data_IF_064378164287
#
_entry.id   IF_064378164287
#
_cell.length_a   1.000
_cell.length_b   1.000
_cell.length_c   1.000
_cell.angle_alpha   90.00
_cell.angle_beta   90.00
_cell.angle_gamma   90.00
#
_symmetry.space_group_name_H-M   'P 1'
#
loop_
_entity.id
_entity.type
_entity.pdbx_description
1 polymer ?
#
# COMPACT_ATOMS: atom_id res chain seq x y z
N UNK A 1 11.05 42.21 -34.25
CA UNK A 1 10.69 41.05 -34.53
C UNK A 1 10.84 39.82 -34.67
N UNK A 2 11.40 39.56 -33.33
CA UNK A 2 12.10 38.29 -33.82
C UNK A 2 11.89 36.89 -33.00
N UNK A 3 10.89 36.15 -32.47
CA UNK A 3 10.06 34.85 -32.38
C UNK A 3 9.71 33.97 -33.20
N UNK A 4 10.99 33.29 -33.97
CA UNK A 4 10.43 32.00 -34.42
C UNK A 4 11.18 31.02 -34.74
N UNK A 5 12.01 30.86 -33.86
CA UNK A 5 13.04 29.60 -33.62
C UNK A 5 13.09 29.07 -32.61
N UNK A 6 12.10 28.64 -31.66
CA UNK A 6 11.71 28.07 -30.82
C UNK A 6 10.31 26.51 -30.72
N UNK A 7 9.88 27.21 -31.97
CA UNK A 7 8.59 25.95 -32.32
C UNK A 7 9.21 25.00 -33.33
N UNK A 8 10.34 25.21 -34.47
CA UNK A 8 10.92 23.82 -34.93
C UNK A 8 11.80 23.19 -34.85
N UNK A 9 12.41 23.21 -33.44
CA UNK A 9 13.89 22.60 -32.98
C UNK A 9 12.62 21.06 -32.11
N UNK A 10 11.30 21.36 -32.04
CA UNK A 10 11.00 20.68 -30.87
C UNK A 10 10.03 19.59 -31.70
N UNK A 11 9.80 19.58 -32.35
CA UNK A 11 8.97 18.74 -33.61
C UNK A 11 10.05 17.69 -34.30
N UNK A 12 11.32 18.12 -34.89
CA UNK A 12 11.76 17.22 -35.33
C UNK A 12 13.36 16.26 -34.70
N UNK A 13 13.04 16.72 -33.63
CA UNK A 13 13.56 15.77 -32.74
C UNK A 13 12.45 14.20 -32.17
N UNK A 14 11.40 14.17 -32.16
CA UNK A 14 10.69 13.23 -31.99
C UNK A 14 10.96 12.37 -33.03
N UNK A 15 11.09 12.94 -34.32
CA UNK A 15 11.35 11.94 -35.35
C UNK A 15 12.88 11.42 -35.47
N UNK A 16 13.20 11.27 -35.00
CA UNK A 16 14.62 10.84 -35.17
C UNK A 16 14.78 9.63 -34.14
N UNK A 17 14.95 8.44 -35.41
CA UNK A 17 14.81 7.33 -34.52
C UNK A 17 15.72 6.79 -33.24
N UNK A 18 16.77 7.63 -33.51
CA UNK A 18 17.83 7.33 -32.77
C UNK A 18 17.61 8.36 -31.53
N UNK A 19 17.18 9.30 -31.28
CA UNK A 19 16.36 9.44 -29.53
C UNK A 19 14.92 8.63 -29.45
N UNK A 20 14.07 8.64 -29.71
CA UNK A 20 12.95 7.28 -29.88
C UNK A 20 13.54 6.01 -29.15
N UNK A 21 14.68 5.14 -29.98
CA UNK A 21 15.43 3.84 -29.37
C UNK A 21 16.05 4.38 -28.21
N UNK A 22 16.67 5.86 -27.44
CA UNK A 22 17.41 6.35 -26.63
C UNK A 22 16.20 6.02 -25.10
N UNK A 23 15.54 7.19 -25.37
CA UNK A 23 13.83 7.03 -24.48
C UNK A 23 13.45 5.80 -24.26
N UNK A 24 13.16 4.86 -25.50
CA UNK A 24 12.63 3.56 -24.73
C UNK A 24 13.87 2.84 -24.04
N UNK A 25 14.60 2.79 -24.21
CA UNK A 25 15.95 2.37 -23.37
C UNK A 25 15.76 2.81 -21.69
N UNK A 26 15.80 3.86 -22.02
CA UNK A 26 15.21 4.77 -20.11
C UNK A 26 14.57 4.10 -19.58
N UNK A 27 13.21 3.98 -20.64
CA UNK A 27 12.33 3.96 -19.80
C UNK A 27 11.77 2.20 -19.58
N UNK A 28 12.62 1.53 -19.94
CA UNK A 28 13.17 0.25 -19.76
C UNK A 28 13.90 -0.18 -18.47
N UNK A 29 14.89 0.52 -18.63
CA UNK A 29 15.89 0.88 -17.14
C UNK A 29 14.92 1.28 -16.12
N UNK A 30 14.17 2.46 -16.26
CA UNK A 30 13.24 3.15 -14.64
C UNK A 30 12.22 1.98 -14.86
N UNK A 31 11.72 1.33 -15.37
CA UNK A 31 10.77 0.13 -15.22
C UNK A 31 11.38 -0.92 -13.84
N UNK A 32 12.78 -1.71 -14.74
CA UNK A 32 13.72 -2.34 -14.05
C UNK A 32 13.86 -1.61 -12.39
N UNK A 33 14.21 -0.55 -12.83
CA UNK A 33 14.23 -0.04 -11.38
C UNK A 33 13.53 0.46 -10.27
N UNK A 34 12.09 0.54 -11.01
CA UNK A 34 11.38 0.01 -10.32
C UNK A 34 10.37 -0.78 -9.38
N UNK A 35 11.00 -1.97 -10.52
CA UNK A 35 10.80 -2.96 -10.01
C UNK A 35 11.47 -3.65 -9.00
N UNK A 36 12.96 -3.02 -9.04
CA UNK A 36 13.80 -3.50 -7.92
C UNK A 36 13.68 -2.90 -6.41
N UNK A 37 12.93 -1.80 -6.86
CA UNK A 37 12.86 -0.90 -5.54
C UNK A 37 11.45 -1.21 -4.57
N UNK A 38 10.40 -1.62 -5.99
CA UNK A 38 9.10 -2.45 -5.15
C UNK A 38 9.33 -4.12 -4.43
N UNK A 39 10.53 -4.48 -5.03
CA UNK A 39 10.71 -5.97 -4.64
C UNK A 39 11.73 -5.46 -2.88
N UNK A 40 12.41 -5.03 -3.41
CA UNK A 40 13.15 -4.32 -1.95
C UNK A 40 12.55 -3.79 -0.82
N UNK A 41 11.25 -3.07 -1.04
CA UNK A 41 10.49 -2.75 -0.19
C UNK A 41 9.74 -3.54 0.70
N UNK A 42 9.05 -4.34 -0.26
CA UNK A 42 8.24 -6.07 0.27
C UNK A 42 9.30 -6.47 1.11
N UNK A 43 10.52 -6.78 0.71
CA UNK A 43 11.26 -7.54 1.88
C UNK A 43 11.89 -6.96 3.25
N UNK A 44 11.62 -5.01 3.06
CA UNK A 44 12.10 -4.50 4.31
C UNK A 44 10.99 -4.48 5.16
N UNK A 45 9.30 -4.63 4.45
CA UNK A 45 8.55 -4.73 5.03
C UNK A 45 7.98 -5.95 6.11
N UNK A 46 8.33 -7.41 5.50
CA UNK A 46 8.59 -8.10 6.00
C UNK A 46 9.42 -8.66 6.73
N UNK A 47 10.67 -8.09 6.71
CA UNK A 47 11.75 -8.06 8.11
C UNK A 47 10.83 -7.06 8.93
N UNK A 48 10.37 -5.95 8.81
CA UNK A 48 10.19 -5.19 9.56
C UNK A 48 8.85 -5.62 10.95
N UNK A 49 8.20 -6.63 9.44
CA UNK A 49 6.94 -7.19 10.74
C UNK A 49 7.77 -8.19 11.78
N UNK A 50 8.54 -9.00 11.37
CA UNK A 50 8.87 -10.16 11.51
C UNK A 50 9.67 -9.74 13.45
N UNK A 51 10.54 -8.45 13.09
CA UNK A 51 11.51 -8.07 13.79
C UNK A 51 10.79 -7.16 15.01
N UNK A 52 9.47 -6.90 14.36
CA UNK A 52 8.35 -6.03 15.52
C UNK A 52 8.24 -7.03 16.07
N UNK A 53 7.23 -7.84 16.09
CA UNK A 53 6.53 -9.24 16.56
C UNK A 53 7.90 -10.06 17.50
N UNK A 54 8.79 -10.01 17.59
CA UNK A 54 9.63 -10.31 18.12
C UNK A 54 10.37 -9.43 19.59
N UNK A 55 10.11 -7.90 19.10
CA UNK A 55 10.55 -6.94 20.14
C UNK A 55 8.99 -6.71 20.87
N UNK A 56 7.95 -7.05 20.43
CA UNK A 56 6.91 -6.93 21.39
C UNK A 56 6.87 -7.81 22.26
N UNK A 57 6.80 -9.47 22.01
CA UNK A 57 6.94 -10.59 22.82
C UNK A 57 8.01 -10.65 24.00
N UNK A 58 9.05 -10.00 23.42
CA UNK A 58 10.64 -10.11 24.56
C UNK A 58 10.52 -8.77 25.37
N UNK A 59 9.80 -7.78 25.04
CA UNK A 59 9.55 -6.57 26.05
C UNK A 59 8.20 -6.45 26.53
N UNK A 60 7.52 -7.37 26.68
CA UNK A 60 5.81 -7.50 27.20
C UNK A 60 5.75 -7.13 28.75
N UNK A 61 6.81 -7.70 29.15
CA UNK A 61 7.29 -7.60 31.01
C UNK A 61 7.76 -6.87 31.49
N UNK A 62 8.83 -5.77 30.38
CA UNK A 62 9.42 -5.26 31.01
C UNK A 62 9.34 -3.29 30.71
N UNK A 63 8.70 -3.75 29.76
CA UNK A 63 8.43 -2.21 29.32
C UNK A 63 9.03 -2.00 27.50
N UNK A 64 8.09 -1.11 26.75
CA UNK A 64 8.14 -1.32 25.52
C UNK A 64 8.20 0.36 25.28
N UNK A 65 8.72 0.94 23.58
CA UNK A 65 8.62 2.27 22.91
C UNK A 65 6.71 2.23 22.86
N UNK A 66 5.92 1.35 23.09
CA UNK A 66 4.66 1.19 22.28
C UNK A 66 3.75 2.08 24.00
N UNK A 67 3.95 1.00 25.20
CA UNK A 67 3.70 1.09 26.15
C UNK A 67 4.27 1.72 27.55
N UNK A 68 5.58 2.02 27.22
CA UNK A 68 6.38 2.84 27.94
C UNK A 68 7.12 1.90 29.00
N UNK A 69 8.36 2.20 29.90
CA UNK A 69 8.91 1.76 30.43
C UNK A 69 9.17 1.39 32.22
N UNK A 70 7.54 1.71 32.21
CA UNK A 70 7.06 1.82 34.16
C UNK A 70 7.62 -0.01 34.37
N UNK A 71 7.55 -0.83 33.94
CA UNK A 71 7.68 -2.12 33.83
C UNK A 71 9.11 -2.47 35.09
N UNK A 72 9.89 -1.39 34.10
CA UNK A 72 11.17 -1.26 34.68
C UNK A 72 11.51 -0.75 35.92
N UNK A 73 10.65 0.13 36.67
CA UNK A 73 10.89 0.39 38.01
C UNK A 73 9.94 -0.85 38.79
N UNK A 74 9.22 -1.10 38.03
CA UNK A 74 8.18 -2.48 38.83
C UNK A 74 8.90 -3.55 39.31
N UNK A 75 9.66 -3.92 38.23
CA UNK A 75 10.53 -5.25 38.37
C UNK A 75 11.10 -5.86 39.42
N UNK A 76 11.16 -4.99 40.31
CA UNK A 76 11.62 -5.56 42.00
C UNK A 76 10.33 -6.06 43.12
N UNK A 77 8.87 -6.03 42.53
CA UNK A 77 8.22 -6.51 42.89
C UNK A 77 7.38 -7.30 42.25
N UNK A 78 7.60 -8.43 41.96
CA UNK A 78 6.16 -9.51 42.36
C UNK A 78 5.00 -9.09 41.42
N UNK A 79 5.02 -8.93 40.30
CA UNK A 79 3.54 -8.42 39.68
C UNK A 79 4.05 -8.71 38.52
N UNK A 80 4.81 -9.93 38.04
CA UNK A 80 4.78 -10.71 36.66
C UNK A 80 2.99 -11.12 36.17
N UNK A 81 2.47 -11.01 36.98
CA UNK A 81 0.68 -11.33 36.74
C UNK A 81 -0.18 -10.60 35.67
N UNK A 82 0.37 -9.51 34.79
CA UNK A 82 -0.65 -9.53 33.92
C UNK A 82 0.65 -9.33 32.48
N UNK A 83 1.47 -10.37 31.98
CA UNK A 83 1.69 -10.27 30.47
C UNK A 83 0.96 -9.92 29.25
N UNK A 84 0.26 -8.64 29.57
CA UNK A 84 -0.80 -8.18 28.10
C UNK A 84 -0.35 -8.59 27.17
N UNK A 85 -0.28 -9.53 26.18
CA UNK A 85 -0.21 -10.26 24.83
C UNK A 85 -0.05 -8.95 24.14
N UNK A 86 0.74 -9.04 23.09
CA UNK A 86 1.02 -7.69 22.27
C UNK A 86 -0.53 -7.97 21.35
N UNK A 87 -1.28 -6.73 20.82
CA UNK A 87 -2.19 -6.89 19.92
C UNK A 87 -1.60 -5.93 18.30
N UNK A 88 -2.22 -6.88 17.56
CA UNK A 88 -2.18 -5.91 15.68
C UNK A 88 -1.83 -4.76 16.22
N UNK A 89 -2.30 -3.71 16.71
CA UNK A 89 -2.68 -2.55 17.13
C UNK A 89 -1.36 -2.35 17.75
N UNK A 90 -0.72 -2.58 17.97
CA UNK A 90 0.55 -2.45 18.86
C UNK A 90 1.86 -2.21 17.62
N UNK A 91 1.80 -2.96 16.64
CA UNK A 91 2.36 -2.98 15.49
C UNK A 91 2.93 -1.71 14.82
N UNK A 92 3.09 -0.49 15.50
CA UNK A 92 3.05 0.86 15.10
C UNK A 92 3.88 1.00 14.07
N UNK A 93 5.30 0.75 13.62
CA UNK A 93 6.05 0.36 12.09
C UNK A 93 5.76 -0.40 11.07
N UNK A 94 5.27 -1.69 11.73
CA UNK A 94 4.05 -2.24 10.04
C UNK A 94 2.67 -1.08 9.52
N UNK A 95 2.82 -0.83 10.70
CA UNK A 95 0.80 0.54 10.35
C UNK A 95 1.60 1.39 10.28
N UNK A 96 2.52 1.91 9.79
CA UNK A 96 3.25 2.97 9.51
C UNK A 96 3.35 3.13 7.77
N UNK A 97 2.92 1.63 6.91
CA UNK A 97 2.97 1.80 6.02
C UNK A 97 1.74 1.01 5.73
N UNK A 98 1.34 2.30 4.61
CA UNK A 98 0.04 1.05 3.82
C UNK A 98 -0.07 0.66 2.46
N UNK A 99 1.45 0.59 2.32
CA UNK A 99 2.04 -0.69 1.43
C UNK A 99 2.16 -2.04 1.85
N UNK A 100 2.64 -2.09 3.31
CA UNK A 100 2.91 -3.15 3.96
C UNK A 100 1.36 -4.26 3.55
N UNK A 101 2.12 -5.62 3.08
CA UNK A 101 0.87 -6.45 3.18
C UNK A 101 0.13 -6.88 4.46
N UNK A 102 0.43 -6.34 5.20
CA UNK A 102 0.38 -7.15 6.80
C UNK A 102 -0.44 -5.59 7.48
N UNK A 103 -0.14 -4.66 7.02
CA UNK A 103 -0.75 -3.10 7.27
C UNK A 103 -2.36 -3.20 6.77
N UNK A 104 -2.35 -3.85 5.42
CA UNK A 104 -3.58 -4.13 4.55
C UNK A 104 -4.43 -4.43 5.58
N UNK A 105 -4.53 -6.00 5.86
CA UNK A 105 -5.27 -7.36 6.80
C UNK A 105 -6.36 -6.50 7.47
N UNK A 106 -5.51 -5.12 8.74
CA UNK A 106 -6.18 -4.77 9.32
C UNK A 106 -7.11 -3.18 9.00
N UNK A 107 -6.63 -2.91 7.70
CA UNK A 107 -7.66 -1.88 7.10
C UNK A 107 -8.56 -2.63 6.20
N UNK A 108 -8.76 -4.32 5.80
CA UNK A 108 -9.81 -4.79 5.24
C UNK A 108 -11.30 -4.68 5.61
N UNK A 109 -11.68 -4.25 6.82
CA UNK A 109 -12.64 -4.00 6.98
C UNK A 109 -13.47 -2.60 6.43
N UNK A 110 -12.30 -1.58 5.90
CA UNK A 110 -12.93 -0.82 5.38
C UNK A 110 -12.50 -0.46 3.61
N UNK A 111 -12.76 -1.51 2.88
CA UNK A 111 -13.21 -1.65 1.43
C UNK A 111 -14.48 -1.95 1.06
N UNK A 112 -15.22 -2.23 2.19
CA UNK A 112 -17.22 -1.67 1.74
C UNK A 112 -17.40 0.17 1.51
N UNK A 113 -16.45 0.51 1.49
CA UNK A 113 -16.32 1.93 1.92
C UNK A 113 -16.35 2.83 0.88
N UNK A 114 -15.16 2.29 -0.24
CA UNK A 114 -14.85 2.98 -1.12
C UNK A 114 -15.46 3.33 -2.13
N UNK A 115 -15.82 4.77 -2.57
CA UNK A 115 -16.55 5.27 -3.44
C UNK A 115 -16.34 4.40 -4.90
N UNK A 116 -15.15 3.97 -5.21
CA UNK A 116 -14.69 3.31 -6.83
C UNK A 116 -15.40 1.93 -6.54
N UNK A 117 -15.25 1.14 -5.11
CA UNK A 117 -16.21 -0.08 -4.57
C UNK A 117 -17.89 0.44 -5.22
N UNK A 118 -18.79 0.98 -4.36
CA UNK A 118 -19.68 1.80 -4.58
C UNK A 118 -20.24 1.54 -5.79
N UNK A 119 -19.36 2.11 -6.42
CA UNK A 119 -20.23 2.78 -7.98
C UNK A 119 -19.77 1.34 -8.99
N UNK A 120 -18.71 0.69 -8.67
CA UNK A 120 -18.82 -0.89 -8.91
C UNK A 120 -20.04 -1.33 -9.03
N UNK A 121 -20.45 -1.77 -7.76
CA UNK A 121 -21.80 -2.36 -7.52
C UNK A 121 -23.33 -1.88 -7.89
N UNK A 122 -22.81 -0.20 -7.84
CA UNK A 122 -24.09 0.22 -8.59
C UNK A 122 -24.04 0.01 -10.45
N UNK A 123 -23.06 -0.20 -10.67
CA UNK A 123 -23.16 -0.99 -12.51
C UNK A 123 -23.39 -1.90 -12.81
N UNK A 124 -22.84 -2.82 -11.67
CA UNK A 124 -23.53 -4.06 -11.73
C UNK A 124 -25.37 -4.54 -11.58
N UNK A 125 -25.66 -4.01 -10.30
CA UNK A 125 -27.03 -3.55 -9.87
C UNK A 125 -27.74 -3.03 -11.47
N UNK A 126 -27.29 -2.09 -11.70
CA UNK A 126 -28.16 -1.41 -13.36
C UNK A 126 -27.98 -2.66 -14.05
N UNK A 127 -26.94 -3.14 -14.58
CA UNK A 127 -26.94 -3.76 -15.72
C UNK A 127 -28.26 -5.38 -15.46
N UNK A 128 -28.22 -5.44 -14.18
CA UNK A 128 -29.22 -6.75 -13.58
C UNK A 128 -30.58 -6.70 -13.99
N UNK A 129 -30.64 -4.85 -13.40
CA UNK A 129 -32.22 -4.62 -13.64
C UNK A 129 -32.96 -4.59 -15.54
N UNK A 130 -31.73 -3.75 -15.99
CA UNK A 130 -32.03 -4.06 -17.41
C UNK A 130 -31.96 -4.88 -18.37
N UNK A 131 -30.73 -6.22 -17.74
CA UNK A 131 -31.24 -7.38 -18.36
C UNK A 131 -32.76 -8.27 -17.94
N UNK A 132 -32.84 -7.48 -16.93
CA UNK A 132 -34.23 -8.37 -15.89
C UNK A 132 -35.64 -8.02 -17.42
N UNK A 133 -35.25 -6.39 -17.47
CA UNK A 133 -36.57 -5.69 -17.84
C UNK A 133 -36.24 -6.47 -19.24
N UNK A 134 -35.18 -6.70 -19.72
CA UNK A 134 -34.99 -6.88 -21.30
C UNK A 134 -35.67 -7.87 -21.84
N UNK A 135 -35.11 -9.27 -20.83
CA UNK A 135 -36.10 -10.40 -21.10
C UNK A 135 -37.51 -10.55 -20.25
N UNK A 136 -38.17 -9.46 -19.17
CA UNK A 136 -39.70 -9.73 -19.36
C UNK A 136 -40.32 -8.80 -20.65
N UNK A 137 -39.56 -7.89 -21.35
CA UNK A 137 -40.47 -7.83 -22.34
C UNK A 137 -40.22 -8.54 -23.49
N UNK A 138 -39.35 -9.97 -23.52
CA UNK A 138 -38.84 -10.64 -24.73
C UNK A 138 -40.24 -12.29 -24.69
N UNK A 139 -40.84 -11.63 -23.64
CA UNK A 139 -41.75 -13.37 -23.10
C UNK A 139 -43.34 -12.36 -23.15
N UNK A 140 -43.83 -11.80 -23.81
CA UNK A 140 -44.85 -11.20 -24.45
C UNK A 140 -45.19 -11.23 -26.28
#
# INVERSE_FOLDING_TARGET
MSDSNTKAKESDEIANPSYYESCKKELHDMLGKRHDLETSLMDIEDSLYQLEGNYLEKTSGTGNIIRGFDGLLKATGTNLRRRSEYVESDRLFSLSSLTSPNARSVNYDLDDSTETSRRRKRKYEANAADNRRRLSFREM
#
